data_IF_376525073368
#
_entry.id   IF_376525073368
#
_cell.length_a   1.000
_cell.length_b   1.000
_cell.length_c   1.000
_cell.angle_alpha   90.00
_cell.angle_beta   90.00
_cell.angle_gamma   90.00
#
_symmetry.space_group_name_H-M   'P 1'
#
loop_
_entity.id
_entity.type
_entity.pdbx_description
1 polymer ?
#
# COMPACT_ATOMS: atom_id res chain seq x y z
N UNK A 1 -0.79 -13.31 -17.25
CA UNK A 1 -0.94 -14.27 -16.11
C UNK A 1 -0.63 -13.65 -14.91
N UNK A 2 -1.66 -14.31 -14.05
CA UNK A 2 -2.42 -13.69 -12.89
C UNK A 2 -0.86 -13.61 -11.60
N UNK A 3 -0.74 -12.51 -10.92
CA UNK A 3 0.25 -12.68 -9.76
C UNK A 3 -0.46 -12.68 -8.75
N UNK A 4 -0.14 -13.26 -7.32
CA UNK A 4 -1.14 -13.20 -6.42
C UNK A 4 0.30 -12.30 -5.32
N UNK A 5 -0.08 -11.42 -4.95
CA UNK A 5 0.23 -10.53 -3.58
C UNK A 5 -0.56 -10.94 -2.26
N UNK A 6 0.27 -11.80 -1.40
CA UNK A 6 -0.35 -12.36 -0.38
C UNK A 6 0.73 -12.06 0.91
N UNK A 7 -0.15 -11.68 2.57
CA UNK A 7 0.88 -11.72 3.47
C UNK A 7 0.47 -10.84 4.71
N UNK A 8 0.70 -10.17 5.51
CA UNK A 8 0.48 -10.00 6.96
C UNK A 8 0.90 -8.50 7.33
N UNK A 9 -0.15 -7.46 7.63
CA UNK A 9 0.28 -6.11 8.07
C UNK A 9 -0.14 -6.48 9.53
N UNK A 10 0.63 -5.73 10.74
CA UNK A 10 1.03 -6.02 11.91
C UNK A 10 1.43 -6.91 12.80
N UNK A 11 2.30 -7.94 12.18
CA UNK A 11 2.48 -8.96 13.16
C UNK A 11 1.34 -9.98 13.52
N UNK A 12 1.47 -10.68 14.59
CA UNK A 12 0.64 -12.12 15.28
C UNK A 12 -0.89 -11.41 15.13
N UNK A 13 -1.11 -9.86 15.65
CA UNK A 13 -2.42 -9.82 15.58
C UNK A 13 -2.57 -8.61 14.63
N UNK A 14 -1.76 -9.04 13.84
CA UNK A 14 -2.16 -8.28 12.31
C UNK A 14 -3.01 -8.66 11.19
N UNK A 15 -3.38 -8.32 10.50
CA UNK A 15 -4.32 -8.41 9.35
C UNK A 15 -3.65 -9.02 8.23
N UNK A 16 -4.39 -9.74 7.48
CA UNK A 16 -4.23 -10.67 6.50
C UNK A 16 -4.71 -9.74 4.88
N UNK A 17 -3.59 -9.89 3.97
CA UNK A 17 -3.40 -8.64 3.01
C UNK A 17 -3.78 -10.12 2.00
N UNK A 18 -4.76 -9.99 0.79
CA UNK A 18 -4.83 -10.62 -0.73
C UNK A 18 -5.03 -9.84 -1.68
N UNK A 19 -4.33 -9.41 -2.48
CA UNK A 19 -4.12 -8.74 -3.81
C UNK A 19 -3.94 -9.92 -4.97
N UNK A 20 -4.38 -9.51 -6.15
CA UNK A 20 -4.23 -10.18 -7.10
C UNK A 20 -4.24 -9.37 -8.41
N UNK A 21 -2.52 -9.39 -9.07
CA UNK A 21 -2.43 -8.53 -10.16
C UNK A 21 -2.89 -9.22 -11.37
N UNK A 22 -3.55 -8.69 -12.05
CA UNK A 22 -3.66 -8.97 -13.80
C UNK A 22 -3.74 -8.12 -14.43
N UNK A 23 -2.30 -8.00 -15.34
CA UNK A 23 -1.91 -6.74 -16.55
C UNK A 23 -1.56 -6.18 -15.78
N UNK A 24 -2.40 -4.62 -16.49
CA UNK A 24 -2.68 -3.46 -15.18
C UNK A 24 -3.44 -3.63 -14.19
N UNK A 25 -4.26 -4.64 -13.38
CA UNK A 25 -5.39 -4.20 -12.58
C UNK A 25 -5.17 -5.12 -10.91
N UNK A 26 -4.97 -4.06 -10.31
CA UNK A 26 -4.73 -4.99 -8.95
C UNK A 26 -5.87 -4.72 -8.48
N UNK A 27 -6.69 -6.17 -7.78
CA UNK A 27 -7.81 -6.42 -6.76
C UNK A 27 -7.46 -6.94 -5.70
N UNK A 28 -8.65 -6.31 -5.15
CA UNK A 28 -8.28 -7.51 -3.58
C UNK A 28 -9.07 -6.97 -2.20
N UNK A 29 -8.64 -7.84 -1.16
CA UNK A 29 -9.15 -7.39 -0.29
C UNK A 29 -8.11 -7.20 0.97
N UNK A 30 -8.34 -6.26 1.70
CA UNK A 30 -7.44 -6.03 3.21
C UNK A 30 -7.76 -6.58 4.23
N UNK A 31 -7.88 -6.85 5.15
CA UNK A 31 -8.09 -7.58 6.28
C UNK A 31 -9.29 -8.77 6.42
N UNK A 32 -10.04 -9.22 7.33
CA UNK A 32 -10.51 -10.38 7.77
C UNK A 32 -11.85 -10.33 7.34
N UNK A 33 -12.29 -11.44 7.13
CA UNK A 33 -14.09 -11.46 6.58
C UNK A 33 -14.85 -10.24 7.22
N UNK A 34 -15.00 -9.49 8.18
CA UNK A 34 -16.06 -8.52 8.47
C UNK A 34 -15.74 -7.44 8.56
N UNK A 35 -14.45 -6.90 8.80
CA UNK A 35 -13.81 -5.80 8.70
C UNK A 35 -12.63 -5.34 7.68
N UNK A 36 -12.36 -6.61 6.64
CA UNK A 36 -11.68 -5.87 5.62
C UNK A 36 -12.23 -4.85 4.50
N UNK A 37 -11.52 -3.75 3.72
CA UNK A 37 -12.09 -3.18 2.90
C UNK A 37 -11.55 -4.01 1.64
N UNK A 38 -12.17 -3.55 0.16
CA UNK A 38 -11.50 -3.74 -1.24
C UNK A 38 -10.93 -3.00 -1.69
N UNK A 39 -10.22 -3.16 -2.31
CA UNK A 39 -8.94 -2.36 -3.34
C UNK A 39 -9.38 -3.14 -4.48
N UNK A 40 -9.36 -1.66 -5.45
CA UNK A 40 -9.63 -2.02 -6.86
C UNK A 40 -8.74 -0.75 -7.70
N UNK A 41 -7.89 -0.87 -8.31
CA UNK A 41 -6.86 -0.52 -8.81
C UNK A 41 -6.41 -0.33 -10.11
N UNK A 42 -5.82 0.48 -10.63
CA UNK A 42 -5.08 0.46 -12.58
C UNK A 42 -4.06 0.94 -12.40
N UNK A 43 -3.14 0.13 -12.98
CA UNK A 43 -1.86 0.68 -13.55
C UNK A 43 -1.82 1.80 -14.83
N UNK A 44 -1.59 2.75 -14.54
CA UNK A 44 -1.77 3.54 -16.27
C UNK A 44 -0.65 4.18 -16.49
N UNK A 45 0.04 4.59 -17.95
CA UNK A 45 1.18 5.13 -18.35
C UNK A 45 1.72 6.55 -17.25
N UNK A 46 0.87 7.28 -16.39
CA UNK A 46 1.08 7.97 -15.81
C UNK A 46 1.07 7.73 -14.23
N UNK A 47 0.54 6.14 -13.69
CA UNK A 47 0.63 6.08 -12.41
C UNK A 47 -0.05 5.16 -12.15
N UNK A 48 -0.85 5.29 -10.89
CA UNK A 48 -2.43 4.28 -10.45
C UNK A 48 -3.36 5.17 -9.91
N UNK A 49 -4.22 4.50 -10.25
CA UNK A 49 -5.45 4.92 -9.86
C UNK A 49 -6.12 4.52 -9.29
N UNK A 50 -7.75 4.74 -8.99
CA UNK A 50 -8.70 3.42 -7.98
C UNK A 50 -9.33 4.05 -7.15
N UNK A 51 -10.02 2.71 -6.46
CA UNK A 51 -10.33 3.08 -4.76
C UNK A 51 -9.83 1.88 -3.84
N UNK A 52 -9.99 1.81 -2.52
CA UNK A 52 -9.88 1.72 -1.68
C UNK A 52 -11.01 2.25 -0.46
N UNK A 53 -11.71 0.62 -0.92
CA UNK A 53 -13.25 1.20 -0.12
C UNK A 53 -13.67 1.84 -0.85
N UNK A 54 -14.03 2.64 0.42
CA UNK A 54 -15.21 3.60 -0.76
C UNK A 54 -14.13 4.98 -0.79
N UNK A 55 -12.74 4.71 -0.56
CA UNK A 55 -12.01 6.31 -0.78
C UNK A 55 -11.31 6.20 -2.05
N UNK A 56 -11.08 7.83 -2.87
CA UNK A 56 -11.09 7.54 -4.53
C UNK A 56 -9.36 7.18 -3.89
N UNK A 57 -8.39 6.53 -4.86
CA UNK A 57 -7.11 6.89 -4.78
C UNK A 57 -6.24 7.35 -5.96
N UNK A 58 -5.40 7.93 -6.10
CA UNK A 58 -4.67 8.28 -7.26
C UNK A 58 -3.45 8.89 -6.99
N UNK A 59 -1.81 8.58 -7.35
CA UNK A 59 -0.87 8.55 -7.87
C UNK A 59 -0.03 8.78 -8.78
N UNK A 60 0.24 9.72 -9.65
CA UNK A 60 1.26 9.80 -10.57
C UNK A 60 2.90 10.36 -10.54
N UNK A 61 3.59 9.83 -11.73
CA UNK A 61 4.73 9.49 -11.60
C UNK A 61 5.32 11.35 -11.71
N UNK A 62 6.04 11.62 -11.10
CA UNK A 62 6.23 13.22 -10.85
C UNK A 62 7.87 13.06 -10.56
N UNK A 63 8.60 14.04 -11.51
CA UNK A 63 9.91 13.84 -10.97
C UNK A 63 10.92 12.80 -10.66
N UNK A 64 9.84 11.35 -11.01
CA UNK A 64 10.89 10.46 -10.59
C UNK A 64 10.23 9.66 -8.91
N UNK A 65 9.27 10.63 -8.48
CA UNK A 65 8.45 10.08 -7.56
C UNK A 65 7.11 9.89 -7.60
N UNK A 66 6.35 8.60 -7.29
CA UNK A 66 4.99 8.73 -7.57
C UNK A 66 4.14 9.74 -6.06
N UNK A 67 3.69 10.70 -6.65
CA UNK A 67 2.89 11.64 -6.11
C UNK A 67 1.40 11.62 -6.15
N UNK A 68 0.66 11.71 -4.53
CA UNK A 68 -0.64 12.05 -5.15
C UNK A 68 -1.35 11.74 -3.45
N UNK A 69 -3.15 11.24 -3.74
CA UNK A 69 -3.30 11.07 -2.59
C UNK A 69 -3.93 9.93 -2.39
N UNK A 70 -4.16 9.14 -1.11
CA UNK A 70 -5.79 8.36 -1.12
C UNK A 70 -6.33 9.02 0.10
N UNK A 71 -7.78 8.73 -0.34
CA UNK A 71 -8.75 9.83 0.11
C UNK A 71 -8.11 10.85 0.71
N UNK A 72 -8.30 11.42 1.74
CA UNK A 72 -7.72 12.53 2.01
C UNK A 72 -5.95 12.98 2.22
N UNK A 73 -5.25 11.88 2.45
CA UNK A 73 -3.66 11.70 2.82
C UNK A 73 -2.88 11.87 1.53
N UNK A 74 -1.99 12.62 1.71
CA UNK A 74 -0.97 12.99 0.62
C UNK A 74 -0.36 11.70 0.58
N UNK A 75 0.19 11.03 -0.17
CA UNK A 75 1.22 9.90 -0.56
C UNK A 75 2.44 10.96 -1.44
N UNK A 76 3.27 9.76 -1.16
CA UNK A 76 4.86 9.97 -1.71
C UNK A 76 5.70 8.62 -1.48
N UNK A 77 5.45 8.16 -2.83
CA UNK A 77 6.57 7.40 -2.71
C UNK A 77 7.82 7.28 -3.97
N UNK A 78 9.03 6.43 -3.34
CA UNK A 78 10.07 6.22 -4.52
C UNK A 78 10.92 4.71 -4.44
N UNK A 79 11.35 4.93 -5.14
CA UNK A 79 12.35 3.73 -5.72
C UNK A 79 11.65 2.34 -5.98
N UNK A 80 12.27 1.52 -6.41
CA UNK A 80 11.41 0.05 -7.32
C UNK A 80 11.61 -1.16 -6.11
N UNK A 81 12.88 -1.54 -6.32
CA UNK A 81 13.37 -3.03 -5.03
C UNK A 81 13.09 -1.57 -3.67
N UNK A 82 14.15 -0.88 -3.30
CA UNK A 82 13.93 -0.44 -1.80
C UNK A 82 13.25 0.83 -2.48
N UNK A 83 11.51 0.78 -1.51
CA UNK A 83 10.87 1.99 -1.66
C UNK A 83 10.96 3.01 -0.18
N UNK A 84 10.75 4.28 -0.20
CA UNK A 84 10.50 4.93 1.01
C UNK A 84 10.21 5.95 0.50
N UNK A 85 8.94 6.25 1.87
CA UNK A 85 7.91 7.73 1.20
C UNK A 85 7.20 7.93 2.48
N UNK A 86 6.32 8.35 2.62
CA UNK A 86 5.30 9.23 2.88
C UNK A 86 3.71 9.33 3.11
N UNK A 87 3.33 9.24 3.93
CA UNK A 87 1.76 9.18 3.25
C UNK A 87 1.11 10.29 4.87
N UNK A 88 0.19 10.93 4.39
CA UNK A 88 -0.64 12.16 5.10
C UNK A 88 0.35 13.26 5.28
N UNK A 89 -0.34 14.01 6.61
CA UNK A 89 0.63 15.68 6.67
C UNK A 89 1.95 15.57 7.47
N UNK A 90 2.52 16.21 7.43
CA UNK A 90 3.77 16.36 7.57
C UNK A 90 4.40 16.18 9.57
N UNK A 91 3.41 16.45 9.99
CA UNK A 91 3.27 16.50 11.50
C UNK A 91 2.70 15.24 12.38
N UNK A 92 1.53 14.56 11.25
CA UNK A 92 0.98 13.11 11.90
C UNK A 92 1.17 12.03 10.80
N UNK A 93 1.43 12.03 9.76
CA UNK A 93 1.53 10.97 8.94
C UNK A 93 2.50 10.59 8.99
N UNK A 94 2.68 9.13 8.28
CA UNK A 94 3.27 7.77 8.56
C UNK A 94 4.27 7.64 7.29
N UNK A 95 5.72 7.09 7.58
CA UNK A 95 6.89 7.21 6.86
C UNK A 95 6.83 6.09 6.55
N UNK A 96 7.40 5.33 4.83
CA UNK A 96 6.90 4.17 4.20
C UNK A 96 8.40 3.78 4.02
N UNK A 97 8.62 2.91 4.47
CA UNK A 97 9.90 1.84 3.99
C UNK A 97 9.49 0.60 3.71
N UNK A 98 10.31 -0.15 2.87
CA UNK A 98 9.74 -1.07 1.99
C UNK A 98 11.26 -1.69 1.86
N UNK A 99 11.70 -3.10 1.61
CA UNK A 99 12.94 -3.47 0.71
C UNK A 99 12.31 -5.12 0.16
N UNK A 100 12.73 -5.69 -0.97
CA UNK A 100 12.34 -6.12 -1.63
C UNK A 100 13.76 -7.19 -1.67
N UNK A 101 13.41 -8.48 -1.45
CA UNK A 101 14.20 -9.61 -1.42
C UNK A 101 13.95 -10.85 -2.24
N UNK A 102 14.24 -10.78 -3.50
CA UNK A 102 13.50 -12.18 -4.08
C UNK A 102 11.97 -11.65 -4.35
N UNK A 103 11.54 -12.33 -4.14
CA UNK A 103 9.46 -12.53 -4.10
C UNK A 103 9.25 -11.95 -2.72
N UNK A 104 10.09 -11.98 -1.88
CA UNK A 104 9.44 -11.38 -0.43
C UNK A 104 9.51 -9.71 -0.43
N UNK A 105 8.57 -9.01 0.38
CA UNK A 105 8.65 -7.75 0.65
C UNK A 105 8.54 -7.42 1.78
N UNK A 106 9.72 -6.81 2.66
CA UNK A 106 9.50 -6.53 4.43
C UNK A 106 9.40 -4.75 4.38
N UNK A 107 8.96 -4.44 5.45
CA UNK A 107 8.63 -3.04 5.16
C UNK A 107 7.85 -2.68 6.80
N UNK A 108 8.11 -1.36 7.01
CA UNK A 108 7.26 -0.71 8.01
C UNK A 108 6.87 0.55 7.25
N UNK A 109 5.28 0.75 7.53
CA UNK A 109 4.28 1.75 7.63
C UNK A 109 4.17 2.89 9.32
N UNK A 110 4.48 3.77 9.25
CA UNK A 110 4.46 4.64 10.31
C UNK A 110 5.99 4.71 11.16
N UNK A 111 5.69 5.33 12.44
CA UNK A 111 6.89 5.67 13.23
C UNK A 111 6.75 4.18 14.01
N UNK A 112 8.19 3.76 14.79
CA UNK A 112 8.31 2.81 15.42
C UNK A 112 7.23 2.37 16.77
N UNK A 113 6.01 3.91 17.44
CA UNK A 113 5.82 3.52 18.16
C UNK A 113 4.00 3.54 17.76
N UNK A 114 3.66 4.12 15.77
CA UNK A 114 2.36 4.03 15.89
C UNK A 114 2.52 3.24 14.78
N UNK A 115 3.69 2.39 13.87
CA UNK A 115 3.63 1.70 13.18
C UNK A 115 2.90 0.21 12.75
N UNK A 116 3.39 0.15 11.75
CA UNK A 116 2.86 -1.46 11.61
C UNK A 116 3.80 -2.02 10.56
N UNK A 117 5.19 -3.15 10.99
CA UNK A 117 5.35 -4.04 9.85
C UNK A 117 4.21 -4.92 9.39
N UNK A 118 5.25 -4.85 8.08
CA UNK A 118 4.38 -5.84 7.11
C UNK A 118 5.34 -6.94 6.38
N UNK A 119 4.83 -7.72 6.23
CA UNK A 119 5.93 -9.01 5.33
C UNK A 119 4.83 -10.11 4.25
N UNK A 120 5.05 -9.50 2.69
CA UNK A 120 4.22 -9.90 1.59
C UNK A 120 5.05 -10.50 0.98
N UNK A 121 4.52 -12.02 0.50
CA UNK A 121 4.92 -12.15 -0.77
C UNK A 121 4.46 -11.67 -1.90
N UNK A 122 5.21 -11.32 -3.27
CA UNK A 122 4.90 -10.74 -4.09
C UNK A 122 4.60 -11.21 -5.53
N UNK A 123 5.15 -12.74 -5.44
CA UNK A 123 5.41 -14.04 -6.59
C UNK A 123 6.31 -12.41 -7.66
N UNK A 124 5.38 -12.73 -8.66
CA UNK A 124 6.85 -11.98 -10.18
C UNK A 124 6.36 -9.90 -9.92
N UNK A 125 5.60 -9.64 -8.82
CA UNK A 125 5.26 -8.02 -8.55
C UNK A 125 6.68 -7.16 -8.22
N UNK A 126 6.81 -6.17 -8.95
CA UNK A 126 7.78 -5.09 -8.61
C UNK A 126 7.48 -4.78 -6.89
N UNK A 127 8.81 -4.50 -6.17
CA UNK A 127 8.46 -4.00 -4.82
C UNK A 127 7.85 -2.99 -4.38
N UNK A 128 7.91 -2.03 -5.70
CA UNK A 128 6.77 -0.53 -5.85
C UNK A 128 5.50 -0.95 -5.38
N UNK A 129 4.62 -1.72 -6.31
CA UNK A 129 3.62 -2.47 -6.40
C UNK A 129 3.11 -2.93 -5.04
N UNK A 130 3.85 -4.19 -4.68
CA UNK A 130 4.04 -4.63 -3.08
C UNK A 130 4.15 -3.31 -1.99
N UNK A 131 4.46 -2.83 -2.31
CA UNK A 131 4.22 -1.50 -0.99
C UNK A 131 3.66 -0.78 -1.14
N UNK A 132 2.63 -0.44 -2.38
CA UNK A 132 1.43 0.45 -2.65
C UNK A 132 -0.01 -0.48 -1.77
N UNK A 133 0.49 -1.95 -2.27
CA UNK A 133 -0.79 -2.86 -1.62
C UNK A 133 -0.63 -2.80 -0.08
N UNK A 134 0.69 -2.92 0.60
CA UNK A 134 0.19 -2.76 2.14
C UNK A 134 0.16 -1.50 2.40
N UNK A 135 0.75 -0.65 2.00
CA UNK A 135 0.22 1.09 2.30
C UNK A 135 -1.76 1.06 1.93
N UNK A 136 -2.10 0.95 0.36
CA UNK A 136 -3.66 1.14 0.65
C UNK A 136 -4.25 -0.09 1.79
N UNK A 137 -3.23 -1.12 1.92
CA UNK A 137 -3.86 -1.85 3.02
C UNK A 137 -4.44 -1.67 4.46
N UNK A 138 -2.88 -0.65 5.03
CA UNK A 138 -2.42 0.22 6.23
C UNK A 138 -3.86 1.14 5.97
N UNK A 139 -3.86 2.14 5.42
CA UNK A 139 -4.89 3.07 5.08
C UNK A 139 -6.29 2.84 5.59
N UNK A 140 -6.70 1.43 4.61
CA UNK A 140 -7.74 0.38 4.66
C UNK A 140 -8.18 0.35 5.84
N UNK A 141 -7.46 0.07 7.00
CA UNK A 141 -7.56 -1.09 8.10
C UNK A 141 -7.00 -0.15 9.52
N UNK A 142 -5.97 0.75 9.26
CA UNK A 142 -5.86 1.49 10.04
C UNK A 142 -6.77 2.99 10.57
N UNK A 143 -8.08 3.47 11.22
CA UNK A 143 -8.57 4.01 11.29
C UNK A 143 -8.37 5.32 11.38
N UNK A 144 -7.50 5.72 11.92
CA UNK A 144 -6.06 6.91 12.11
C UNK A 144 -5.47 7.16 10.92
N UNK A 145 -5.53 6.83 9.65
CA UNK A 145 -4.98 7.01 8.95
C UNK A 145 -6.14 7.59 7.78
N UNK A 146 -7.74 6.70 7.99
CA UNK A 146 -8.43 7.65 7.09
C UNK A 146 -9.15 8.52 7.79
N UNK A 147 -9.01 9.22 9.42
CA UNK A 147 -9.89 10.50 9.59
C UNK A 147 -8.73 11.12 9.22
N UNK A 148 -9.68 12.05 8.14
CA UNK A 148 -9.18 13.41 8.14
C UNK A 148 -9.80 13.93 9.35
N UNK A 149 -8.97 14.88 10.22
CA UNK A 149 -9.48 15.95 11.30
C UNK A 149 -10.17 16.88 10.62
#
# INVERSE_FOLDING_TARGET
>A
MEDQIKGRLGGADGYDIRCIIDGDRITGRAGGKLHGKDIDLEITERGVQGTVGADPFKIELQDGELKGNVGSQKLTLRGVDRVTGYMGEPIVGWNVVAQQNGDQLVGQLGSTVLGRNFELSLGSAPGWVGTLVALVSFYALEPRASISR
#
